data_IF_028348786137
#
_entry.id   IF_028348786137
#
_cell.length_a   1.000
_cell.length_b   1.000
_cell.length_c   1.000
_cell.angle_alpha   90.00
_cell.angle_beta   90.00
_cell.angle_gamma   90.00
#
_symmetry.space_group_name_H-M   'P 1'
#
loop_
_entity.id
_entity.type
_entity.pdbx_description
1 polymer ?
#
# COMPACT_ATOMS: atom_id res chain seq x y z
N UNK A 1 10.08 3.32 -0.98
CA UNK A 1 8.79 2.16 -0.86
C UNK A 1 8.28 3.12 -2.47
N UNK A 2 7.60 1.89 -3.10
CA UNK A 2 6.85 1.96 -4.01
C UNK A 2 4.87 1.78 -3.96
N UNK A 3 3.71 1.94 -4.30
CA UNK A 3 2.61 1.92 -4.23
C UNK A 3 2.21 1.29 -5.30
N UNK A 4 2.43 -0.19 -5.80
CA UNK A 4 2.23 -0.55 -7.08
C UNK A 4 0.38 -0.79 -6.82
N UNK A 5 -0.06 -0.09 -7.79
CA UNK A 5 -1.47 -0.21 -8.32
C UNK A 5 -1.46 -0.36 -9.87
N UNK A 6 -1.73 -1.21 -10.56
CA UNK A 6 -2.47 -1.52 -11.69
C UNK A 6 -3.74 -1.48 -12.49
N UNK A 7 -4.53 -0.70 -10.81
CA UNK A 7 -6.09 -0.41 -11.39
C UNK A 7 -6.30 -0.11 -10.74
N UNK A 8 -7.57 0.83 -10.60
CA UNK A 8 -8.25 1.96 -10.07
C UNK A 8 -8.53 1.00 -8.95
N UNK A 9 -9.41 -0.23 -8.98
CA UNK A 9 -9.69 -1.51 -8.28
C UNK A 9 -8.67 -1.73 -7.18
N UNK A 10 -8.59 -1.71 -5.62
CA UNK A 10 -7.67 -2.22 -4.85
C UNK A 10 -7.78 -3.81 -5.14
N UNK A 11 -8.61 -4.63 -4.83
CA UNK A 11 -8.68 -5.88 -5.18
C UNK A 11 -7.93 -6.10 -6.07
N UNK A 12 -8.07 -6.00 -7.64
CA UNK A 12 -7.41 -5.90 -9.00
C UNK A 12 -5.63 -5.97 -8.57
N UNK A 13 -5.41 -4.78 -7.94
CA UNK A 13 -3.92 -4.30 -7.64
C UNK A 13 -3.27 -5.02 -6.71
N UNK A 14 -4.40 -5.80 -6.08
CA UNK A 14 -3.76 -6.88 -4.95
C UNK A 14 -3.69 -8.25 -5.15
N UNK A 15 -4.63 -8.24 -6.04
CA UNK A 15 -4.60 -9.59 -7.12
C UNK A 15 -3.64 -9.54 -7.82
N UNK A 16 -2.76 -8.48 -8.44
CA UNK A 16 -2.04 -8.35 -9.36
C UNK A 16 -0.60 -9.08 -8.82
N UNK A 17 -0.38 -8.79 -7.49
CA UNK A 17 1.35 -8.35 -7.18
C UNK A 17 1.31 -10.36 -6.85
N UNK A 18 2.89 -10.58 -7.05
CA UNK A 18 3.16 -12.06 -6.50
C UNK A 18 3.23 -11.90 -4.67
N UNK A 19 3.62 -13.05 -4.03
CA UNK A 19 3.33 -13.16 -2.61
C UNK A 19 4.28 -12.03 -1.98
N UNK A 20 5.57 -12.19 -2.71
CA UNK A 20 7.01 -11.18 -1.74
C UNK A 20 6.42 -9.91 -2.43
N UNK A 21 5.83 -9.27 -3.42
CA UNK A 21 5.71 -8.26 -3.61
C UNK A 21 4.02 -7.35 -2.74
N UNK A 22 3.42 -8.43 -2.55
CA UNK A 22 2.44 -8.17 -1.88
C UNK A 22 2.42 -7.97 -0.45
N UNK A 23 3.20 -8.99 0.20
CA UNK A 23 3.44 -8.82 1.43
C UNK A 23 4.59 -7.74 1.86
N UNK A 24 5.26 -7.04 1.10
CA UNK A 24 6.05 -5.99 1.05
C UNK A 24 4.82 -4.66 1.05
N UNK A 25 4.42 -4.83 0.03
CA UNK A 25 3.23 -3.72 -0.48
C UNK A 25 2.50 -3.15 1.11
N UNK A 26 2.03 -4.04 2.25
CA UNK A 26 1.09 -3.97 2.86
C UNK A 26 2.13 -3.47 4.29
N UNK A 27 3.42 -4.05 4.20
CA UNK A 27 4.28 -3.17 5.22
C UNK A 27 4.37 -1.74 4.55
N UNK A 28 4.86 -1.44 3.60
CA UNK A 28 5.03 0.09 2.84
C UNK A 28 4.14 0.49 3.40
N UNK A 29 2.69 0.08 2.68
CA UNK A 29 1.48 1.32 3.17
C UNK A 29 1.24 1.49 4.58
N UNK A 30 1.03 0.34 5.38
CA UNK A 30 1.16 0.29 6.97
C UNK A 30 2.43 2.00 7.20
N UNK A 31 3.34 1.85 7.05
CA UNK A 31 4.64 3.29 7.04
C UNK A 31 4.11 4.16 6.39
N UNK A 32 3.88 4.20 5.62
CA UNK A 32 3.60 5.46 4.73
C UNK A 32 2.05 6.02 5.37
N UNK A 33 0.91 5.15 5.70
CA UNK A 33 -0.12 5.77 6.64
C UNK A 33 0.35 6.30 8.26
N UNK A 34 0.98 5.48 8.53
CA UNK A 34 1.67 6.13 10.33
C UNK A 34 2.55 7.53 10.05
N UNK A 35 2.97 7.27 8.98
CA UNK A 35 3.79 9.13 8.79
C UNK A 35 3.23 9.79 8.39
N UNK A 36 1.79 9.70 7.73
CA UNK A 36 1.07 10.45 7.15
C UNK A 36 -0.07 11.16 8.86
N UNK A 37 -0.40 10.10 9.27
CA UNK A 37 -1.11 10.47 10.71
C UNK A 37 -0.24 11.33 11.43
N UNK A 38 1.09 10.87 11.35
CA UNK A 38 2.39 11.68 12.53
C UNK A 38 2.01 13.24 11.89
N UNK A 39 2.49 13.32 10.31
CA UNK A 39 1.95 15.22 10.11
C UNK A 39 0.87 15.53 10.11
N UNK A 40 0.09 14.63 10.33
CA UNK A 40 -1.61 15.37 10.51
C UNK A 40 -1.79 15.18 12.68
N UNK A 41 -0.25 15.52 12.94
CA UNK A 41 -0.42 14.80 14.96
C UNK A 41 -1.46 14.27 15.63
N UNK A 42 -2.01 13.24 14.75
CA UNK A 42 -2.46 11.87 15.31
C UNK A 42 -1.67 10.95 16.16
N UNK A 43 -0.50 10.75 15.60
CA UNK A 43 0.25 9.31 15.97
C UNK A 43 1.88 10.18 16.73
N UNK A 44 2.09 9.96 16.94
CA UNK A 44 3.38 10.33 17.70
C UNK A 44 4.41 9.00 17.04
N UNK A 45 5.26 9.19 15.67
CA UNK A 45 5.80 7.93 15.21
C UNK A 45 7.05 8.55 14.73
N UNK A 46 8.10 7.55 14.53
CA UNK A 46 8.95 8.31 13.01
C UNK A 46 8.85 8.51 12.12
N UNK A 47 9.07 9.77 11.58
CA UNK A 47 8.67 10.46 10.43
C UNK A 47 9.76 9.96 9.18
N UNK A 48 10.93 9.26 9.76
CA UNK A 48 12.06 9.44 8.76
C UNK A 48 11.36 9.44 6.99
N UNK A 49 10.41 8.84 6.90
CA UNK A 49 10.36 8.62 5.46
C UNK A 49 9.09 10.10 4.42
N UNK A 50 9.10 10.86 5.94
CA UNK A 50 8.46 12.27 5.57
C UNK A 50 8.66 12.74 3.87
N UNK A 51 10.14 12.76 3.79
CA UNK A 51 10.26 13.24 2.40
C UNK A 51 10.55 12.27 1.12
N UNK A 52 9.93 11.09 1.33
CA UNK A 52 9.74 10.52 0.17
C UNK A 52 8.44 10.47 -0.77
N UNK A 53 8.60 10.77 -1.93
CA UNK A 53 7.48 11.60 -3.06
C UNK A 53 6.28 10.44 -2.98
N UNK A 54 6.24 9.29 -2.62
CA UNK A 54 5.15 8.48 -2.17
C UNK A 54 4.47 8.71 -1.36
N UNK A 55 5.51 9.40 -0.27
CA UNK A 55 4.70 9.90 0.88
C UNK A 55 3.73 10.97 1.05
N UNK A 56 5.04 11.83 0.24
CA UNK A 56 4.45 13.15 -0.34
C UNK A 56 2.80 13.30 -1.20
N UNK A 57 2.94 12.51 -1.88
CA UNK A 57 1.47 12.40 -2.46
C UNK A 57 0.38 11.81 -2.02
N UNK A 58 0.64 10.70 -1.15
CA UNK A 58 -0.41 9.90 -0.25
C UNK A 58 -0.18 11.74 0.79
N UNK A 59 0.17 12.62 1.05
CA UNK A 59 -0.05 13.64 2.38
C UNK A 59 -0.55 14.37 1.50
N UNK A 60 -0.84 15.34 0.22
CA UNK A 60 -1.66 16.05 -0.32
C UNK A 60 -1.62 16.99 0.00
N UNK A 61 -0.42 18.06 0.41
CA UNK A 61 -0.42 19.20 0.63
C UNK A 61 -1.07 19.12 2.45
N UNK A 62 -1.20 18.32 3.23
CA UNK A 62 -1.89 18.52 4.41
C UNK A 62 -3.40 18.03 4.40
N UNK A 63 -3.50 17.30 3.00
CA UNK A 63 -5.06 17.17 3.23
C UNK A 63 -5.34 15.26 2.84
N UNK A 64 -4.72 14.86 3.57
CA UNK A 64 -3.86 13.23 2.89
C UNK A 64 -5.30 12.39 2.51
N UNK A 65 -4.68 10.97 1.50
CA UNK A 65 -5.91 10.38 0.88
C UNK A 65 -5.65 8.82 1.70
N UNK A 66 -5.95 8.80 3.43
CA UNK A 66 -5.71 8.18 4.23
C UNK A 66 -6.70 7.31 4.31
N UNK A 67 -7.91 7.09 3.80
CA UNK A 67 -9.46 6.48 3.68
C UNK A 67 -8.96 5.66 2.69
N UNK A 68 -8.27 5.86 1.38
CA UNK A 68 -8.33 5.26 -0.16
C UNK A 68 -7.31 4.18 0.30
N UNK A 69 -6.07 4.80 0.62
CA UNK A 69 -4.73 4.53 1.20
C UNK A 69 -4.65 3.46 1.76
N UNK A 70 -6.00 3.37 2.98
CA UNK A 70 -5.95 2.37 3.65
C UNK A 70 -6.89 1.61 3.58
N UNK A 71 -7.99 1.62 2.50
CA UNK A 71 -8.22 0.41 1.58
C UNK A 71 -7.24 -0.58 1.00
N UNK A 72 -6.72 0.56 0.25
CA UNK A 72 -5.44 -0.75 -0.39
C UNK A 72 -5.00 -1.52 0.24
N UNK A 73 -4.73 -0.94 1.80
CA UNK A 73 -3.49 -2.03 2.78
C UNK A 73 -4.72 -2.41 2.95
N UNK A 74 -5.94 -2.80 3.39
CA UNK A 74 -7.08 -3.72 3.47
C UNK A 74 -6.73 -4.91 2.40
N UNK A 75 -7.20 -4.31 1.25
CA UNK A 75 -7.22 -5.33 -0.47
C UNK A 75 -5.88 -6.16 -0.44
N UNK A 76 -4.70 -5.58 0.31
CA UNK A 76 -3.39 -6.20 -0.43
C UNK A 76 -3.44 -7.54 1.04
N UNK A 77 -3.88 -7.02 2.86
CA UNK A 77 -3.38 -7.83 3.36
C UNK A 77 -4.54 -8.88 3.35
N UNK A 78 -6.01 -8.81 2.91
CA UNK A 78 -6.40 -9.81 2.52
C UNK A 78 -6.04 -10.76 1.93
N UNK A 79 -5.95 -10.07 1.09
CA UNK A 79 -5.17 -11.04 -0.64
C UNK A 79 -3.98 -11.72 0.06
N UNK A 80 -3.22 -11.48 0.45
CA UNK A 80 -1.87 -11.60 1.55
C UNK A 80 -2.25 -13.02 2.30
N UNK A 81 -3.17 -12.95 3.23
CA UNK A 81 -3.58 -13.84 3.90
C UNK A 81 -4.42 -15.16 3.16
N UNK A 82 -5.37 -14.70 1.85
CA UNK A 82 -6.18 -15.84 1.29
C UNK A 82 -4.89 -16.56 0.45
N UNK A 83 -3.80 -16.33 0.77
CA UNK A 83 -2.51 -16.66 -0.51
C UNK A 83 -2.20 -17.85 1.02
N UNK A 84 -2.10 -17.42 1.81
CA UNK A 84 -1.60 -18.49 3.13
C UNK A 84 -0.24 -17.47 3.54
N UNK A 85 -0.42 -15.97 3.60
CA UNK A 85 0.41 -15.47 4.10
C UNK A 85 0.72 -15.12 6.05
N UNK A 86 1.55 -15.41 6.41
CA UNK A 86 1.80 -14.83 7.59
C UNK A 86 1.91 -13.65 8.27
N UNK A 87 1.21 -13.17 8.95
CA UNK A 87 1.57 -11.94 10.03
C UNK A 87 2.12 -12.16 11.32
N UNK A 88 2.90 -11.81 12.15
CA UNK A 88 3.41 -11.92 13.81
C UNK A 88 2.24 -11.33 14.43
N UNK A 89 1.84 -11.91 15.40
CA UNK A 89 1.01 -11.47 16.37
C UNK A 89 0.73 -10.11 16.42
N UNK A 90 2.19 -9.54 16.71
CA UNK A 90 2.12 -7.89 17.08
C UNK A 90 1.91 -7.12 15.99
N UNK A 91 2.30 -7.58 14.56
CA UNK A 91 1.88 -6.70 13.40
C UNK A 91 0.30 -6.67 12.82
N UNK A 92 -0.43 -7.89 13.54
CA UNK A 92 -1.99 -8.13 13.33
C UNK A 92 -2.46 -7.02 14.47
N UNK A 93 -1.99 -7.05 15.68
CA UNK A 93 -2.36 -5.59 16.48
C UNK A 93 -2.04 -4.26 15.79
N UNK A 94 -1.04 -4.48 15.50
CA UNK A 94 -0.66 -3.13 14.93
C UNK A 94 -1.91 -2.31 13.89
N UNK A 95 -1.97 -3.51 12.76
CA UNK A 95 -3.22 -3.21 11.96
C UNK A 95 -4.47 -3.12 12.23
N UNK A 96 -4.76 -3.23 13.25
CA UNK A 96 -6.28 -3.30 14.45
C UNK A 96 -6.09 -2.24 15.14
N UNK A 97 -4.67 -1.54 15.50
CA UNK A 97 -4.77 -0.60 16.04
C UNK A 97 -4.54 1.09 14.69
N UNK A 98 -4.50 0.63 13.96
CA UNK A 98 -4.14 1.73 13.03
C UNK A 98 -5.58 1.76 12.49
N UNK A 99 -6.47 0.57 12.07
CA UNK A 99 -7.68 0.80 12.04
C UNK A 99 -8.47 1.64 12.65
N UNK A 100 -8.71 1.09 13.81
CA UNK A 100 -9.06 1.94 14.72
C UNK A 100 -8.83 3.23 14.87
N UNK A 101 -7.82 3.68 14.56
CA UNK A 101 -7.32 5.19 14.64
C UNK A 101 -7.96 5.76 13.13
N UNK A 102 -8.34 5.28 12.37
CA UNK A 102 -8.66 5.86 11.44
C UNK A 102 -10.01 5.64 11.28
N UNK A 103 -10.75 4.92 11.72
CA UNK A 103 -11.97 5.16 11.91
C UNK A 103 -12.58 6.12 12.88
N UNK A 104 -12.08 6.41 13.97
CA UNK A 104 -12.21 7.12 14.77
C UNK A 104 -12.22 8.68 14.48
N UNK A 105 -11.11 9.10 13.42
CA UNK A 105 -10.81 9.89 12.97
C UNK A 105 -11.53 10.33 11.81
N UNK A 106 -11.94 9.47 10.67
CA UNK A 106 -12.81 9.50 9.75
C UNK A 106 -13.96 10.43 9.59
N UNK A 107 -14.26 11.56 10.29
CA UNK A 107 -15.52 12.13 10.38
C UNK A 107 -15.11 13.53 10.75
N UNK A 108 -13.79 13.87 10.62
CA UNK A 108 -13.43 15.12 11.32
C UNK A 108 -12.85 15.76 10.02
N UNK A 109 -13.06 15.57 9.13
CA UNK A 109 -12.48 16.28 7.69
C UNK A 109 -11.31 16.75 7.94
N UNK A 110 -10.25 15.45 8.25
CA UNK A 110 -9.19 16.04 8.45
C UNK A 110 -8.58 15.66 7.46
N UNK A 111 -8.94 14.93 6.06
CA UNK A 111 -8.34 14.39 4.84
C UNK A 111 -9.32 14.27 3.76
N UNK A 112 -8.30 13.87 2.91
CA UNK A 112 -9.52 13.84 1.52
C UNK A 112 -10.33 12.61 1.47
N UNK A 113 -11.53 12.61 1.17
CA UNK A 113 -12.39 11.37 0.61
C UNK A 113 -12.67 11.31 -0.63
N UNK A 114 -11.32 11.73 -1.58
CA UNK A 114 -11.23 11.56 -2.86
C UNK A 114 -10.15 10.30 -2.95
N UNK A 115 -10.57 9.46 -3.67
CA UNK A 115 -9.88 8.46 -4.29
C UNK A 115 -8.09 8.88 -4.84
N UNK A 116 -6.79 8.03 -3.70
CA UNK A 116 -5.43 8.45 -4.17
C UNK A 116 -5.13 8.95 -5.74
N UNK A 117 -4.69 9.86 -6.64
CA UNK A 117 -5.09 9.40 -7.61
C UNK A 117 -3.18 8.86 -7.93
N UNK A 118 -3.26 8.09 -9.13
CA UNK A 118 -2.11 6.93 -9.63
C UNK A 118 -1.22 7.72 -9.93
N UNK A 119 0.20 7.43 -9.09
CA UNK A 119 1.44 8.17 -9.17
C UNK A 119 2.40 7.81 -9.23
N UNK A 120 3.74 7.23 -10.01
CA UNK A 120 4.80 6.05 -10.41
C UNK A 120 5.50 7.67 -9.99
N UNK A 121 7.10 7.35 -9.87
CA UNK A 121 8.04 8.12 -9.13
C UNK A 121 9.05 7.14 -9.00
N UNK A 122 10.20 7.03 -9.43
CA UNK A 122 12.07 6.11 -9.68
C UNK A 122 12.63 7.94 -10.25
N UNK A 123 13.62 7.92 -9.33
CA UNK A 123 14.60 8.91 -10.42
C UNK A 123 13.76 10.68 -10.44
N UNK A 124 14.13 11.01 -11.82
CA UNK A 124 13.58 11.81 -12.06
C UNK A 124 11.75 11.55 -12.79
N UNK A 125 11.97 10.39 -12.54
CA UNK A 125 10.48 10.06 -13.76
C UNK A 125 9.34 10.27 -12.66
N UNK A 126 8.37 11.06 -13.28
CA UNK A 126 6.93 11.46 -12.59
C UNK A 126 6.07 10.77 -13.24
N UNK A 127 5.27 9.63 -13.43
CA UNK A 127 4.03 9.36 -14.00
C UNK A 127 2.42 9.97 -13.09
N UNK A 128 1.76 10.41 -13.91
CA UNK A 128 0.45 10.33 -13.23
C UNK A 128 -0.34 10.15 -14.37
N UNK A 129 -2.20 9.73 -13.28
CA UNK A 129 -3.12 9.30 -14.18
C UNK A 129 -2.50 7.97 -14.81
N UNK A 130 -3.58 7.25 -15.85
CA UNK A 130 -4.03 6.37 -16.51
C UNK A 130 -2.36 5.61 -16.57
N UNK A 131 -1.65 5.99 -17.17
CA UNK A 131 0.03 6.27 -17.91
C UNK A 131 0.68 5.08 -16.36
N UNK A 132 0.42 5.67 -15.39
CA UNK A 132 1.02 5.01 -14.63
C UNK A 132 0.23 3.42 -13.93
N UNK A 133 -0.92 3.32 -14.08
CA UNK A 133 -1.16 2.32 -13.76
C UNK A 133 -0.51 1.52 -15.32
N UNK A 134 -0.56 1.80 -16.43
CA UNK A 134 0.36 0.91 -17.95
C UNK A 134 1.55 0.69 -17.00
N UNK A 135 2.40 1.82 -16.80
CA UNK A 135 3.60 1.37 -16.13
C UNK A 135 3.61 0.50 -14.83
N UNK A 136 2.95 0.27 -14.08
CA UNK A 136 3.33 -0.89 -13.07
C UNK A 136 2.64 -2.18 -13.94
N UNK A 137 1.99 -2.27 -14.69
CA UNK A 137 1.71 -3.96 -15.18
C UNK A 137 3.07 -4.04 -16.13
N UNK A 138 3.63 -2.82 -16.98
CA UNK A 138 5.20 -3.31 -17.43
C UNK A 138 5.88 -3.39 -16.34
N UNK A 139 6.37 -2.92 -15.47
CA UNK A 139 7.42 -3.05 -14.66
C UNK A 139 7.31 -4.04 -13.40
N UNK A 140 5.98 -4.44 -13.41
CA UNK A 140 5.91 -5.76 -12.34
C UNK A 140 6.15 -7.09 -13.30
N UNK A 141 5.62 -6.92 -14.80
CA UNK A 141 5.79 -8.17 -15.94
C UNK A 141 7.27 -8.42 -15.76
N UNK A 142 8.44 -7.23 -16.11
CA UNK A 142 9.56 -7.22 -16.25
C UNK A 142 10.48 -8.00 -14.92
N UNK A 143 9.39 -7.37 -13.80
CA UNK A 143 10.57 -8.23 -12.08
C UNK A 143 10.27 -9.23 -12.41
N UNK A 144 8.87 -9.81 -12.75
CA UNK A 144 8.65 -11.59 -12.88
C UNK A 144 9.37 -12.08 -13.65
N UNK A 145 9.58 -11.66 -14.94
CA UNK A 145 10.86 -11.93 -16.50
C UNK A 145 11.89 -12.21 -15.86
N UNK A 146 12.32 -11.76 -14.42
CA UNK A 146 14.29 -11.50 -13.83
C UNK A 146 13.69 -11.87 -12.70
N UNK A 147 12.82 -12.39 -12.16
CA UNK A 147 12.65 -13.20 -10.65
C UNK A 147 13.24 -14.56 -10.73
N UNK A 148 14.71 -14.29 -10.10
CA UNK A 148 15.59 -15.37 -9.34
C UNK A 148 15.11 -15.95 -7.95
N UNK A 149 13.71 -15.55 -7.67
CA UNK A 149 13.67 -15.64 -5.94
C UNK A 149 12.57 -16.44 -5.84
N UNK A 150 12.36 -17.64 -5.30
CA UNK A 150 11.17 -18.54 -5.18
C UNK A 150 10.64 -17.68 -4.42
N UNK A 151 8.97 -18.00 -4.69
CA UNK A 151 8.30 -17.07 -4.01
C UNK A 151 7.73 -17.36 -2.27
N UNK A 152 7.62 -16.48 -1.77
CA UNK A 152 7.41 -16.47 -0.03
C UNK A 152 6.37 -17.42 0.12
N UNK A 153 5.45 -17.40 -0.50
CA UNK A 153 4.01 -18.29 -0.02
C UNK A 153 4.06 -19.50 -0.57
N UNK A 154 3.71 -20.50 -0.06
CA UNK A 154 3.47 -22.01 -0.39
C UNK A 154 2.09 -21.95 -0.98
N UNK A 155 1.64 -21.99 -2.04
CA UNK A 155 0.14 -22.10 -2.29
C UNK A 155 -0.06 -23.69 -2.18
N UNK A 156 -1.02 -23.85 -1.54
CA UNK A 156 -1.35 -25.54 -0.82
C UNK A 156 -2.33 -25.50 -2.11
N UNK A 157 -1.83 -26.16 -3.14
CA UNK A 157 -2.85 -27.27 -4.25
C UNK A 157 -3.74 -28.42 -3.30
N UNK A 158 -4.50 -28.28 -2.75
CA UNK A 158 -5.03 -29.22 -2.71
C UNK A 158 -5.41 -29.89 -4.32
N UNK A 159 -4.51 -31.29 -4.36
CA UNK A 159 -4.84 -32.01 -5.62
C UNK A 159 -6.08 -33.01 -5.35
N UNK A 160 -7.60 -32.91 -5.65
CA UNK A 160 -8.42 -32.99 -5.51
C UNK A 160 -7.90 -34.67 -6.11
#
# INVERSE_FOLDING_TARGET
MQVFRVSPSHEVSARYLDNRRLSKQVLELYQILRVNLSLLEILDTNTRYRHHPIVNHIYNNGYPYITDTFELLVACDLEHQRRGGKRSPKFREDLEALKQLITHFSHEDLWSDEPLPPFYVFGEDKIYGNAAYDLYVQLLNDKWMNDTIPPRCGVKFEIE
#
